data_IF_685806895440
#
_entry.id   IF_685806895440
#
_cell.length_a   1.000
_cell.length_b   1.000
_cell.length_c   1.000
_cell.angle_alpha   90.00
_cell.angle_beta   90.00
_cell.angle_gamma   90.00
#
_symmetry.space_group_name_H-M   'P 1'
#
loop_
_entity.id
_entity.type
_entity.pdbx_description
1 polymer ?
#
# COMPACT_ATOMS: atom_id res chain seq x y z
N UNK A 1 11.02 17.26 6.23
CA UNK A 1 11.84 16.81 5.05
C UNK A 1 11.07 15.84 4.37
N UNK A 2 11.13 15.03 3.00
CA UNK A 2 10.31 13.85 2.53
C UNK A 2 11.77 13.87 1.23
N UNK A 3 12.01 12.76 1.11
CA UNK A 3 12.69 12.10 0.15
C UNK A 3 12.10 11.10 -1.25
N UNK A 4 12.05 12.03 -2.21
CA UNK A 4 11.23 11.35 -3.33
C UNK A 4 12.23 10.80 -4.18
N UNK A 5 12.16 9.46 -4.27
CA UNK A 5 13.65 9.05 -5.19
C UNK A 5 12.83 8.58 -6.77
N UNK A 6 13.03 9.05 -7.93
CA UNK A 6 12.35 8.31 -9.23
C UNK A 6 13.30 7.35 -9.50
N UNK A 7 12.97 5.91 -9.94
CA UNK A 7 13.94 5.24 -10.34
C UNK A 7 13.36 4.81 -11.75
N UNK A 8 13.54 5.74 -12.93
CA UNK A 8 13.35 5.46 -13.85
C UNK A 8 13.92 4.43 -15.09
N UNK A 9 12.74 3.47 -15.42
CA UNK A 9 13.66 2.27 -16.24
C UNK A 9 14.10 2.60 -18.10
N UNK A 10 15.44 2.89 -18.08
CA UNK A 10 15.89 3.27 -19.02
C UNK A 10 16.09 2.25 -20.23
N UNK A 11 16.25 1.02 -20.01
CA UNK A 11 16.14 -0.09 -20.70
C UNK A 11 15.59 0.28 -22.04
N UNK A 12 16.07 -0.84 -23.11
CA UNK A 12 16.11 -0.37 -24.38
C UNK A 12 14.50 -0.91 -24.91
N UNK A 13 13.35 -1.64 -24.25
CA UNK A 13 12.65 -1.77 -24.10
C UNK A 13 11.25 -0.70 -24.26
N UNK A 14 11.51 0.44 -22.67
CA UNK A 14 11.09 1.51 -23.10
C UNK A 14 10.85 2.81 -24.24
N UNK A 15 11.60 2.18 -25.36
CA UNK A 15 11.43 2.44 -26.85
C UNK A 15 10.13 2.33 -27.18
N UNK A 16 9.32 1.77 -27.38
CA UNK A 16 8.22 1.28 -27.44
C UNK A 16 7.05 2.12 -27.46
N UNK A 17 6.01 2.54 -28.82
CA UNK A 17 5.84 3.42 -28.88
C UNK A 17 4.06 3.42 -28.65
N UNK A 18 3.20 4.42 -27.46
CA UNK A 18 2.10 3.96 -27.07
C UNK A 18 0.82 4.66 -28.10
N UNK A 19 -0.02 4.20 -28.26
CA UNK A 19 -0.99 4.53 -28.85
C UNK A 19 -1.70 6.31 -28.98
N UNK A 20 -0.92 6.99 -27.77
CA UNK A 20 -0.92 7.98 -27.69
C UNK A 20 -0.68 9.43 -28.82
N UNK A 21 -1.67 8.89 -29.82
CA UNK A 21 -1.18 10.05 -31.09
C UNK A 21 0.28 8.84 -31.82
N UNK A 22 0.98 8.11 -31.83
CA UNK A 22 1.89 7.28 -32.17
C UNK A 22 3.07 8.25 -32.45
N UNK A 23 3.72 9.26 -31.05
CA UNK A 23 4.57 9.81 -31.24
C UNK A 23 5.52 9.80 -29.86
N UNK A 24 4.86 9.47 -28.70
CA UNK A 24 5.53 9.63 -27.98
C UNK A 24 6.03 8.15 -27.50
N UNK A 25 7.07 7.93 -26.83
CA UNK A 25 7.64 6.40 -26.29
C UNK A 25 7.56 6.07 -24.80
N UNK A 26 7.10 5.12 -24.44
CA UNK A 26 7.29 4.61 -23.13
C UNK A 26 8.14 5.51 -22.16
N UNK A 27 9.20 5.85 -22.27
CA UNK A 27 10.04 7.08 -21.40
C UNK A 27 9.88 8.30 -21.82
N UNK A 28 9.08 8.72 -22.36
CA UNK A 28 8.37 10.09 -22.80
C UNK A 28 7.35 10.18 -22.00
N UNK A 29 6.04 9.05 -21.70
CA UNK A 29 5.47 9.00 -21.06
C UNK A 29 5.97 9.01 -19.36
N UNK A 30 6.99 8.09 -19.00
CA UNK A 30 7.65 8.21 -17.70
C UNK A 30 8.30 9.50 -17.54
N UNK A 31 8.73 10.49 -18.25
CA UNK A 31 9.18 11.95 -18.05
C UNK A 31 8.17 12.44 -18.08
N UNK A 32 7.71 12.55 -18.71
CA UNK A 32 5.74 13.53 -18.50
C UNK A 32 4.68 12.97 -17.19
N UNK A 33 4.87 11.49 -16.85
CA UNK A 33 4.38 11.31 -15.47
C UNK A 33 5.30 11.89 -14.23
N UNK A 34 6.54 12.19 -14.31
CA UNK A 34 7.67 12.40 -13.30
C UNK A 34 7.51 14.29 -13.13
N UNK A 35 7.35 14.91 -14.49
CA UNK A 35 7.18 16.51 -14.16
C UNK A 35 5.29 16.79 -14.00
N UNK A 36 4.54 15.47 -14.37
CA UNK A 36 3.33 16.27 -13.78
C UNK A 36 2.65 15.89 -12.53
N UNK A 37 3.73 14.51 -11.78
CA UNK A 37 3.44 14.51 -10.16
C UNK A 37 4.72 15.48 -9.39
N UNK A 38 5.60 16.56 -10.09
CA UNK A 38 5.94 17.19 -9.15
C UNK A 38 5.15 18.74 -9.55
N UNK A 39 4.57 18.64 -10.53
CA UNK A 39 3.54 19.85 -10.64
C UNK A 39 2.51 19.75 -9.99
N UNK A 40 1.65 18.57 -9.53
CA UNK A 40 0.40 18.62 -8.78
C UNK A 40 1.46 18.21 -7.54
N UNK A 41 2.03 17.67 -6.89
CA UNK A 41 2.88 17.94 -5.22
C UNK A 41 3.38 19.22 -5.10
N UNK A 42 3.92 20.48 -6.13
CA UNK A 42 3.99 21.41 -5.69
C UNK A 42 2.86 22.24 -5.05
N UNK A 43 1.51 21.65 -5.82
CA UNK A 43 0.40 22.56 -4.61
C UNK A 43 0.34 22.44 -3.42
N UNK A 44 0.90 21.35 -2.80
CA UNK A 44 0.94 21.43 -1.11
C UNK A 44 1.90 21.84 -1.08
N UNK A 45 1.64 22.65 0.55
CA UNK A 45 2.49 23.49 1.06
C UNK A 45 3.69 22.55 1.78
N UNK A 46 3.60 21.53 2.16
CA UNK A 46 4.83 20.20 2.68
C UNK A 46 5.55 20.59 1.76
N UNK A 47 5.42 20.57 0.16
CA UNK A 47 6.39 19.82 -0.55
C UNK A 47 7.46 20.78 -0.90
N UNK A 48 7.89 22.12 -0.01
CA UNK A 48 9.00 22.97 0.04
C UNK A 48 9.99 22.15 0.57
N UNK A 49 9.68 21.41 1.52
CA UNK A 49 10.61 20.78 2.00
C UNK A 49 11.17 18.91 1.48
N UNK A 50 10.55 18.99 0.58
CA UNK A 50 10.78 17.70 -0.09
C UNK A 50 12.15 18.07 -0.95
N UNK A 51 12.58 16.66 -1.51
CA UNK A 51 14.04 16.67 -2.43
C UNK A 51 13.95 15.64 -3.14
N UNK A 52 14.27 15.66 -4.48
CA UNK A 52 14.33 14.77 -5.51
C UNK A 52 15.51 14.14 -5.57
N UNK A 53 15.33 13.16 -6.05
CA UNK A 53 16.68 12.09 -6.87
C UNK A 53 16.27 11.13 -7.74
N UNK A 54 16.83 11.64 -9.01
CA UNK A 54 16.54 10.66 -9.69
C UNK A 54 17.34 9.65 -10.14
N UNK A 55 17.31 8.64 -10.28
CA UNK A 55 17.99 6.98 -10.74
C UNK A 55 17.53 6.25 -11.90
N UNK A 56 18.91 5.69 -12.31
CA UNK A 56 18.59 4.73 -13.64
C UNK A 56 18.60 3.23 -13.39
N UNK A 57 18.39 2.51 -14.35
CA UNK A 57 18.71 0.95 -14.30
C UNK A 57 20.52 1.14 -14.99
N UNK A 58 20.98 2.08 -15.24
CA UNK A 58 22.08 1.64 -15.52
C UNK A 58 23.76 1.10 -14.07
N UNK A 59 24.13 0.88 -15.12
CA UNK A 59 25.09 0.22 -13.56
C UNK A 59 25.88 1.19 -12.80
N UNK A 60 26.25 1.09 -11.19
CA UNK A 60 26.79 2.80 -10.65
C UNK A 60 28.50 2.38 -10.90
N UNK A 61 28.81 4.44 -10.98
CA UNK A 61 28.03 5.00 -10.70
C UNK A 61 27.55 5.70 -11.49
N UNK A 62 27.10 5.61 -13.17
CA UNK A 62 25.87 6.01 -13.88
C UNK A 62 24.62 6.31 -13.64
N UNK A 63 24.43 5.19 -12.77
CA UNK A 63 22.87 5.18 -12.10
C UNK A 63 22.57 6.48 -11.20
N UNK A 64 22.87 7.73 -11.14
CA UNK A 64 22.55 8.01 -9.76
C UNK A 64 22.79 9.45 -11.22
N UNK A 65 21.41 10.06 -11.43
CA UNK A 65 21.62 10.94 -12.67
C UNK A 65 21.27 12.47 -11.79
N UNK A 66 20.34 12.23 -10.47
CA UNK A 66 20.22 13.20 -9.75
C UNK A 66 20.38 12.96 -8.07
N UNK A 67 21.51 13.64 -7.62
CA UNK A 67 21.35 12.74 -5.86
C UNK A 67 21.05 13.91 -5.11
N UNK A 68 21.37 13.28 -3.78
CA UNK A 68 20.50 14.12 -2.73
C UNK A 68 20.57 15.71 -2.31
N UNK A 69 21.76 16.24 -3.00
CA UNK A 69 21.97 17.58 -3.10
C UNK A 69 22.03 18.15 -3.88
N UNK A 70 21.35 17.74 -5.31
CA UNK A 70 21.15 18.66 -6.24
C UNK A 70 19.85 19.26 -6.26
N UNK A 71 19.52 20.31 -6.67
CA UNK A 71 18.04 21.31 -6.88
C UNK A 71 17.33 20.68 -8.03
N UNK A 72 15.90 21.70 -7.82
CA UNK A 72 14.70 20.63 -8.77
C UNK A 72 15.31 21.17 -10.31
N UNK A 73 16.11 22.10 -10.72
CA UNK A 73 16.63 22.60 -12.16
C UNK A 73 17.38 21.58 -13.05
N UNK A 74 18.44 20.86 -11.85
CA UNK A 74 19.58 19.80 -12.47
C UNK A 74 18.51 18.73 -12.31
N UNK A 75 17.79 18.28 -11.54
CA UNK A 75 16.66 17.15 -11.58
C UNK A 75 16.00 17.11 -13.07
N UNK A 76 15.05 17.69 -13.30
CA UNK A 76 14.43 18.38 -14.25
C UNK A 76 15.27 18.43 -15.71
N UNK A 77 16.14 18.79 -15.90
CA UNK A 77 17.49 18.74 -16.74
C UNK A 77 17.67 17.40 -17.34
N UNK A 78 18.36 16.58 -16.22
CA UNK A 78 19.10 15.53 -15.82
C UNK A 78 17.60 14.52 -16.83
N UNK A 79 16.32 14.48 -15.95
CA UNK A 79 15.00 14.15 -16.47
C UNK A 79 14.47 14.05 -17.69
N UNK A 80 14.66 15.32 -18.33
CA UNK A 80 14.74 15.61 -19.89
C UNK A 80 15.50 15.13 -20.81
N UNK A 81 17.25 14.76 -20.32
CA UNK A 81 17.94 14.46 -21.14
C UNK A 81 18.41 12.87 -20.98
N UNK A 82 17.43 12.23 -19.91
CA UNK A 82 17.81 10.41 -19.69
C UNK A 82 17.43 9.58 -21.60
N UNK A 83 18.40 8.79 -21.95
CA UNK A 83 18.06 8.36 -23.19
C UNK A 83 17.28 6.75 -22.96
N UNK A 84 17.12 6.20 -23.94
CA UNK A 84 16.50 4.73 -23.41
C UNK A 84 17.76 3.60 -24.00
N UNK A 85 18.83 3.27 -22.98
CA UNK A 85 20.05 2.38 -23.35
C UNK A 85 20.36 1.39 -22.52
N UNK A 86 20.45 0.10 -22.61
CA UNK A 86 20.70 -0.55 -21.50
C UNK A 86 19.79 -1.68 -21.33
N UNK A 87 19.42 -2.45 -20.20
CA UNK A 87 19.19 -4.24 -20.00
C UNK A 87 18.17 -3.63 -18.73
N UNK A 88 16.93 -4.48 -18.28
CA UNK A 88 16.28 -4.01 -17.42
C UNK A 88 16.62 -4.78 -16.38
N UNK A 89 17.64 -4.27 -15.59
CA UNK A 89 18.56 -4.77 -14.10
C UNK A 89 17.61 -4.38 -12.76
N UNK A 90 16.62 -4.31 -12.80
CA UNK A 90 15.50 -3.56 -11.72
C UNK A 90 15.87 -4.26 -10.33
N UNK A 91 16.15 -5.35 -10.40
CA UNK A 91 16.82 -5.52 -8.85
C UNK A 91 18.14 -5.40 -8.39
N UNK A 92 19.03 -5.08 -9.38
CA UNK A 92 20.46 -4.09 -9.11
C UNK A 92 20.30 -2.84 -8.72
N UNK A 93 19.19 -2.06 -9.59
CA UNK A 93 18.87 -0.90 -9.60
C UNK A 93 18.07 -0.30 -8.32
N UNK A 94 17.27 -1.25 -7.95
CA UNK A 94 16.06 -1.11 -6.94
C UNK A 94 17.08 -1.01 -5.12
N UNK A 95 18.19 -2.11 -5.51
CA UNK A 95 19.09 -2.63 -4.79
C UNK A 95 19.76 -1.20 -4.21
N UNK A 96 20.49 -0.40 -5.45
CA UNK A 96 21.21 0.38 -5.09
C UNK A 96 20.60 1.59 -4.88
N UNK A 97 19.52 2.24 -5.14
CA UNK A 97 18.18 3.14 -4.84
C UNK A 97 17.96 2.95 -3.04
N UNK A 98 17.68 1.95 -2.75
CA UNK A 98 17.62 1.57 -1.66
C UNK A 98 19.14 2.06 -0.24
N UNK A 99 20.08 1.33 -0.91
CA UNK A 99 21.65 1.74 -0.71
C UNK A 99 22.06 2.79 -0.70
N UNK A 100 21.66 3.71 -1.34
CA UNK A 100 21.69 5.51 -1.49
C UNK A 100 21.34 6.31 -0.18
N UNK A 101 19.72 5.49 -0.14
CA UNK A 101 18.87 6.27 1.05
C UNK A 101 19.68 6.14 2.33
N UNK A 102 19.97 4.33 2.70
CA UNK A 102 20.61 3.93 3.50
C UNK A 102 21.49 4.47 4.07
N UNK A 103 22.89 5.35 3.04
CA UNK A 103 24.01 5.90 3.36
C UNK A 103 24.02 7.54 4.10
N UNK A 104 22.49 7.86 3.33
CA UNK A 104 22.17 9.11 3.78
C UNK A 104 21.61 9.16 5.31
N UNK A 105 20.82 7.95 5.84
CA UNK A 105 20.66 8.16 7.13
C UNK A 105 21.79 7.95 8.49
N UNK A 106 22.40 7.12 7.28
CA UNK A 106 23.83 6.92 8.63
C UNK A 106 24.82 8.61 8.88
N UNK A 107 24.55 8.94 7.43
CA UNK A 107 25.32 10.26 7.44
C UNK A 107 24.53 11.16 8.73
N UNK A 108 22.91 11.01 8.58
CA UNK A 108 21.92 11.35 9.93
C UNK A 108 21.68 11.46 10.97
N UNK A 109 22.36 9.69 11.13
CA UNK A 109 22.52 9.28 12.15
C UNK A 109 21.45 9.08 13.29
N UNK A 110 19.69 8.43 12.37
CA UNK A 110 18.84 8.60 12.98
C UNK A 110 18.39 7.18 13.53
N UNK A 111 19.08 6.02 12.54
CA UNK A 111 19.17 4.62 13.08
C UNK A 111 19.87 3.93 14.45
N UNK A 112 19.08 4.08 15.79
CA UNK A 112 19.62 4.32 17.13
C UNK A 112 19.49 2.85 17.68
N UNK A 113 20.37 1.95 16.69
CA UNK A 113 20.67 0.44 17.76
C UNK A 113 21.07 0.18 18.83
N UNK A 114 20.48 -0.54 19.88
CA UNK A 114 20.47 -0.17 20.98
C UNK A 114 20.21 0.01 21.70
N UNK A 115 19.24 1.22 21.47
CA UNK A 115 18.67 2.79 22.56
C UNK A 115 17.08 2.22 22.08
N UNK A 116 16.43 1.15 21.33
CA UNK A 116 15.12 1.00 20.60
C UNK A 116 14.83 1.89 19.56
N UNK A 117 13.61 1.52 18.69
CA UNK A 117 13.22 2.15 17.44
C UNK A 117 12.41 3.50 17.76
N UNK A 118 13.34 4.59 17.41
CA UNK A 118 12.34 6.15 17.90
C UNK A 118 11.65 5.99 16.96
N UNK A 119 9.78 6.22 16.78
CA UNK A 119 9.06 6.56 15.23
C UNK A 119 8.91 7.92 15.08
N UNK A 120 9.88 8.91 15.63
CA UNK A 120 10.10 10.30 15.78
C UNK A 120 11.08 10.81 14.63
N UNK A 121 11.88 9.98 15.10
CA UNK A 121 13.16 9.75 14.23
C UNK A 121 12.98 9.40 12.49
N UNK A 122 12.44 10.00 11.97
CA UNK A 122 11.98 9.91 10.37
C UNK A 122 12.58 10.37 9.12
N UNK A 123 13.25 9.70 8.70
CA UNK A 123 13.52 10.20 7.14
C UNK A 123 12.94 9.74 6.00
N UNK A 124 11.30 10.28 5.63
CA UNK A 124 10.75 9.33 5.31
C UNK A 124 10.32 9.29 3.95
N UNK A 125 10.90 8.03 2.90
CA UNK A 125 11.66 7.95 1.59
C UNK A 125 10.35 7.43 0.37
N UNK A 126 10.51 7.94 -0.30
CA UNK A 126 9.16 7.24 -1.12
C UNK A 126 10.09 7.02 -2.71
N UNK A 127 10.02 5.72 -3.03
CA UNK A 127 10.59 5.48 -3.96
C UNK A 127 9.56 5.30 -5.48
N UNK A 128 9.47 5.44 -6.27
CA UNK A 128 8.43 5.89 -7.61
C UNK A 128 9.16 5.13 -8.46
N UNK A 129 9.18 4.12 -8.75
CA UNK A 129 9.48 2.95 -10.32
C UNK A 129 8.89 3.12 -11.01
N UNK A 130 9.31 3.59 -12.67
CA UNK A 130 8.39 3.45 -13.45
C UNK A 130 8.99 2.51 -14.29
N UNK A 131 8.23 1.82 -15.01
CA UNK A 131 8.76 0.57 -15.91
C UNK A 131 7.36 0.20 -16.80
N UNK A 132 8.34 -0.70 -18.20
CA UNK A 132 6.95 -1.01 -18.92
C UNK A 132 6.06 -2.23 -18.58
N UNK A 133 6.90 -2.89 -17.69
CA UNK A 133 6.32 -4.37 -17.65
C UNK A 133 7.03 -5.84 -17.77
N UNK A 134 7.82 -5.02 -18.78
CA UNK A 134 8.74 -6.21 -19.72
C UNK A 134 9.14 -7.45 -18.82
N UNK A 135 9.68 -7.97 -19.72
CA UNK A 135 10.35 -9.49 -18.96
C UNK A 135 11.68 -8.59 -18.24
N UNK A 136 12.04 -9.20 -17.35
CA UNK A 136 13.20 -8.35 -16.66
C UNK A 136 15.13 -8.91 -17.48
N UNK A 137 15.61 -8.29 -17.24
CA UNK A 137 16.92 -8.85 -18.61
C UNK A 137 18.12 -8.44 -18.06
N UNK A 138 19.28 -9.03 -18.17
CA UNK A 138 20.41 -8.96 -17.46
C UNK A 138 21.64 -9.47 -18.30
N UNK A 139 22.85 -9.28 -18.42
CA UNK A 139 23.81 -9.88 -19.29
C UNK A 139 24.14 -11.48 -18.96
N UNK A 140 23.37 -12.10 -18.43
CA UNK A 140 23.18 -14.00 -18.72
C UNK A 140 22.37 -14.19 -18.91
N UNK A 141 21.41 -13.07 -19.36
CA UNK A 141 19.37 -14.03 -19.92
C UNK A 141 18.67 -13.09 -19.09
N UNK A 142 17.27 -13.38 -19.53
CA UNK A 142 15.86 -12.98 -18.88
C UNK A 142 15.77 -13.95 -17.65
N UNK A 143 15.72 -13.02 -16.58
CA UNK A 143 15.21 -13.39 -15.68
C UNK A 143 13.52 -13.26 -15.34
N UNK A 144 12.87 -14.84 -14.97
CA UNK A 144 11.81 -14.93 -14.15
C UNK A 144 11.16 -14.22 -13.22
N UNK A 145 11.91 -14.39 -12.11
CA UNK A 145 12.19 -14.22 -10.83
C UNK A 145 12.71 -12.85 -10.25
N UNK A 146 12.41 -11.95 -9.49
CA UNK A 146 12.77 -10.79 -8.72
C UNK A 146 13.37 -10.75 -7.35
N UNK A 147 14.34 -11.19 -7.35
CA UNK A 147 15.32 -11.27 -6.45
C UNK A 147 16.32 -10.17 -6.07
N UNK A 148 16.02 -9.55 -4.87
CA UNK A 148 17.26 -8.77 -4.59
C UNK A 148 18.69 -8.83 -3.78
N UNK A 149 19.57 -8.58 -4.43
CA UNK A 149 20.84 -9.28 -3.72
C UNK A 149 20.84 -8.81 -2.33
N UNK A 150 20.81 -9.38 -1.52
CA UNK A 150 20.97 -8.92 -0.06
C UNK A 150 22.58 -8.93 0.39
N UNK A 151 23.16 -9.28 -0.02
CA UNK A 151 24.84 -8.67 0.31
C UNK A 151 24.98 -7.62 -0.29
N UNK A 152 24.91 -6.36 1.02
CA UNK A 152 25.44 -5.04 0.69
C UNK A 152 26.88 -4.55 0.92
N UNK A 153 28.07 -4.16 0.74
CA UNK A 153 29.13 -3.75 1.28
C UNK A 153 29.00 -2.61 2.11
N UNK A 154 27.81 -1.83 2.37
CA UNK A 154 27.68 -1.28 3.46
C UNK A 154 27.89 -1.10 4.59
N UNK A 155 28.75 -0.21 5.59
CA UNK A 155 28.88 -0.96 6.88
C UNK A 155 27.94 -0.62 7.66
N UNK A 156 27.57 -1.20 8.79
CA UNK A 156 26.57 -1.19 9.55
C UNK A 156 25.33 -1.92 8.64
N UNK A 157 25.05 -2.68 7.50
CA UNK A 157 24.54 -3.24 7.17
C UNK A 157 23.98 -4.18 7.58
N UNK A 158 25.00 -5.44 8.23
CA UNK A 158 24.70 -6.10 8.63
C UNK A 158 24.08 -5.96 10.01
N UNK A 159 23.44 -5.21 10.17
CA UNK A 159 23.16 -4.67 11.52
C UNK A 159 21.30 -4.61 10.99
N UNK A 160 21.15 -4.99 9.98
CA UNK A 160 19.41 -5.22 9.50
C UNK A 160 19.33 -6.19 8.32
N UNK A 161 18.30 -6.96 8.54
CA UNK A 161 18.78 -8.16 7.40
C UNK A 161 17.62 -7.71 6.27
N UNK A 162 17.15 -6.41 6.31
CA UNK A 162 16.41 -6.29 4.67
C UNK A 162 16.79 -5.01 4.44
N UNK A 163 16.93 -4.72 3.35
CA UNK A 163 17.36 -3.95 2.38
C UNK A 163 17.02 -2.25 2.48
N UNK A 164 15.94 -2.75 2.87
CA UNK A 164 14.84 -1.06 2.88
C UNK A 164 14.49 -1.19 4.76
N UNK A 165 13.85 0.13 4.65
CA UNK A 165 13.75 0.60 6.32
C UNK A 165 11.66 1.19 6.53
N UNK A 166 11.30 0.92 7.75
CA UNK A 166 10.25 1.31 8.22
C UNK A 166 9.58 2.62 7.72
N UNK A 167 10.06 3.47 7.07
CA UNK A 167 10.19 5.18 6.67
C UNK A 167 10.20 4.99 5.20
N UNK A 168 10.46 3.95 4.39
CA UNK A 168 11.21 3.58 3.47
C UNK A 168 9.91 3.10 2.60
N UNK A 169 9.31 3.52 1.24
CA UNK A 169 7.86 3.37 0.78
C UNK A 169 8.28 2.64 -0.85
N UNK A 170 7.80 1.54 -1.08
CA UNK A 170 7.66 1.09 -3.06
C UNK A 170 6.64 1.10 -3.41
N UNK A 171 6.05 2.27 -4.49
CA UNK A 171 5.50 2.60 -5.45
C UNK A 171 6.25 2.19 -7.18
N UNK A 172 5.50 1.12 -7.53
CA UNK A 172 5.78 0.89 -9.13
C UNK A 172 4.39 1.25 -9.99
N UNK A 173 4.91 2.21 -11.46
CA UNK A 173 4.30 2.54 -12.58
C UNK A 173 4.79 1.80 -13.43
N UNK A 174 3.72 0.76 -13.70
CA UNK A 174 3.93 -0.64 -14.86
C UNK A 174 2.78 0.33 -15.88
N UNK A 175 3.85 0.70 -17.21
CA UNK A 175 3.54 1.20 -18.11
C UNK A 175 2.77 1.14 -19.49
N UNK A 176 1.45 -0.56 -18.78
CA UNK A 176 1.39 -1.61 -20.04
C UNK A 176 0.03 -0.65 -21.01
N UNK A 177 1.04 0.22 -21.77
CA UNK A 177 0.62 1.35 -22.70
C UNK A 177 -0.01 0.46 -23.71
N UNK A 178 -1.00 -0.49 -24.91
CA UNK A 178 -1.03 -1.04 -26.04
C UNK A 178 -0.64 0.35 -26.38
N UNK A 179 -0.33 -0.38 -27.86
CA UNK A 179 0.19 0.07 -29.27
C UNK A 179 -1.84 0.41 -30.01
N UNK A 180 -2.55 -0.18 -29.37
CA UNK A 180 -3.64 -0.25 -30.47
C UNK A 180 -4.60 0.37 -28.98
N UNK A 181 -6.39 1.03 -29.46
CA UNK A 181 -6.78 1.71 -28.54
C UNK A 181 -7.43 0.63 -27.35
N UNK A 182 -7.63 1.06 -26.18
CA UNK A 182 -8.00 0.23 -25.23
C UNK A 182 -9.42 0.07 -25.41
N UNK A 183 -9.74 -1.03 -25.81
CA UNK A 183 -11.18 -1.75 -25.19
C UNK A 183 -11.54 -1.77 -23.88
N UNK A 184 -10.93 -1.77 -22.87
CA UNK A 184 -12.06 -1.72 -21.22
C UNK A 184 -12.68 0.04 -21.14
N UNK A 185 -13.15 -0.10 -20.64
CA UNK A 185 -13.77 1.30 -20.12
C UNK A 185 -13.42 1.14 -18.94
N UNK A 186 -13.17 2.48 -18.59
CA UNK A 186 -12.76 3.02 -17.00
C UNK A 186 -13.33 2.53 -15.92
N UNK A 187 -12.76 1.64 -14.78
CA UNK A 187 -13.55 1.07 -13.64
C UNK A 187 -12.51 2.28 -12.87
N UNK A 188 -13.19 2.72 -12.22
CA UNK A 188 -12.67 3.89 -11.27
C UNK A 188 -11.61 4.06 -10.55
N UNK A 189 -10.90 3.09 -10.26
CA UNK A 189 -10.11 2.31 -9.47
C UNK A 189 -8.73 2.14 -10.04
N UNK A 190 -7.53 2.60 -10.50
CA UNK A 190 -6.40 1.89 -11.16
C UNK A 190 -6.40 0.41 -10.42
N UNK A 191 -6.39 -0.44 -11.37
CA UNK A 191 -5.91 -1.69 -10.57
C UNK A 191 -4.37 -1.97 -10.22
N UNK A 192 -4.09 -3.20 -9.02
CA UNK A 192 -2.70 -3.42 -9.21
C UNK A 192 -2.40 -4.44 -10.16
N UNK A 193 -1.14 -3.95 -10.20
CA UNK A 193 -0.11 -5.02 -11.45
C UNK A 193 0.29 -6.35 -10.57
N UNK A 194 0.20 -7.33 -11.31
CA UNK A 194 0.68 -8.51 -11.55
C UNK A 194 2.27 -9.28 -11.18
N UNK A 195 2.97 -8.01 -11.67
CA UNK A 195 4.68 -8.28 -12.09
C UNK A 195 5.13 -8.31 -10.72
N UNK A 196 6.62 -9.35 -10.85
CA UNK A 196 7.09 -9.62 -9.65
C UNK A 196 7.59 -8.50 -8.53
N UNK A 197 7.35 -7.44 -9.05
CA UNK A 197 7.61 -5.98 -8.28
C UNK A 197 6.27 -6.00 -7.21
N UNK A 198 5.35 -6.34 -7.18
CA UNK A 198 3.52 -5.58 -6.48
C UNK A 198 4.07 -6.22 -4.74
N UNK A 199 5.23 -7.92 -4.79
CA UNK A 199 5.14 -8.06 -4.12
C UNK A 199 6.16 -7.27 -2.80
N UNK A 200 7.21 -6.61 -3.20
CA UNK A 200 7.69 -5.58 -2.60
C UNK A 200 7.25 -4.24 -2.41
N UNK A 201 6.50 -3.79 -3.01
CA UNK A 201 5.58 -3.05 -3.00
C UNK A 201 4.97 -2.86 -1.79
N UNK A 202 4.21 -3.88 -1.71
CA UNK A 202 3.15 -4.59 -0.57
C UNK A 202 4.01 -4.22 0.77
N UNK A 203 5.43 -5.28 0.61
CA UNK A 203 6.27 -5.57 2.01
C UNK A 203 6.50 -4.32 2.33
N UNK A 204 6.75 -2.99 1.79
CA UNK A 204 7.50 -1.36 1.99
C UNK A 204 5.54 -0.86 2.53
N UNK A 205 4.85 -1.28 2.31
CA UNK A 205 3.62 -0.71 2.29
C UNK A 205 3.12 0.31 1.51
N UNK A 206 3.59 0.51 0.15
CA UNK A 206 3.28 1.21 -1.23
C UNK A 206 2.27 0.10 -1.71
N UNK A 207 2.71 0.46 -2.71
CA UNK A 207 1.45 -0.19 -4.41
C UNK A 207 2.03 -0.52 -5.71
N UNK A 208 1.94 -1.62 -6.32
CA UNK A 208 2.32 -1.35 -7.60
C UNK A 208 0.64 -0.63 -8.83
N UNK A 209 1.00 -0.68 -9.41
CA UNK A 209 -0.37 0.25 -10.13
C UNK A 209 0.25 0.21 -12.03
N UNK A 210 -1.05 -0.66 -12.62
CA UNK A 210 -1.00 -1.14 -13.81
C UNK A 210 -2.00 0.03 -14.50
N UNK A 211 -0.94 0.29 -15.12
CA UNK A 211 -1.54 1.91 -15.99
C UNK A 211 -1.51 1.54 -17.84
N UNK A 212 -2.84 1.07 -18.12
CA UNK A 212 -3.29 1.33 -19.69
C UNK A 212 -3.81 2.19 -20.43
N UNK A 213 -3.80 3.60 -19.57
CA UNK A 213 -4.20 4.74 -20.33
C UNK A 213 -3.25 5.67 -19.70
N UNK A 214 -3.60 6.77 -20.71
CA UNK A 214 -3.21 8.09 -19.97
C UNK A 214 -4.04 8.97 -19.06
N UNK A 215 -5.23 8.15 -19.11
CA UNK A 215 -6.32 9.02 -18.14
C UNK A 215 -5.90 7.97 -16.67
N UNK A 216 -5.72 6.57 -16.88
CA UNK A 216 -5.19 6.05 -15.34
C UNK A 216 -4.07 6.51 -15.01
N UNK A 217 -3.06 6.71 -15.43
CA UNK A 217 -1.35 7.86 -15.30
C UNK A 217 -2.02 8.68 -14.39
N UNK A 218 -2.91 9.84 -14.86
CA UNK A 218 -3.01 11.02 -13.98
C UNK A 218 -3.85 10.06 -12.99
N UNK A 219 -4.86 10.09 -13.02
CA UNK A 219 -5.55 9.13 -11.81
C UNK A 219 -4.64 8.43 -10.86
N UNK A 220 -3.86 7.85 -11.28
CA UNK A 220 -2.44 7.23 -10.33
C UNK A 220 -2.01 8.44 -9.43
N UNK A 221 -1.12 9.56 -10.52
CA UNK A 221 -0.46 10.32 -9.92
C UNK A 221 -1.15 11.49 -9.13
N UNK A 222 -2.26 11.18 -8.97
CA UNK A 222 -3.25 12.38 -7.96
C UNK A 222 -3.42 11.34 -6.80
N UNK A 223 -3.33 10.07 -6.84
CA UNK A 223 -3.60 9.23 -5.43
C UNK A 223 -2.32 9.33 -5.18
N UNK A 224 -1.11 8.45 -5.72
CA UNK A 224 0.20 8.42 -5.32
C UNK A 224 0.74 10.18 -4.48
N UNK A 225 0.05 11.22 -5.08
CA UNK A 225 0.55 12.16 -4.64
C UNK A 225 0.26 12.27 -3.05
N UNK A 226 -0.61 11.99 -2.71
CA UNK A 226 -2.01 12.24 -1.46
C UNK A 226 -0.91 10.85 -0.34
N UNK A 227 -0.40 9.38 -0.94
CA UNK A 227 -0.14 8.80 -0.02
C UNK A 227 1.17 9.30 0.45
N UNK A 228 1.98 10.44 -0.60
CA UNK A 228 3.34 10.67 0.38
C UNK A 228 3.36 11.36 1.15
N UNK A 229 2.92 10.36 2.49
CA UNK A 229 2.44 11.00 3.62
C UNK A 229 4.31 10.59 4.68
N UNK A 230 3.78 11.30 5.43
CA UNK A 230 5.60 10.64 6.83
C UNK A 230 4.58 9.81 8.06
N UNK A 231 5.63 8.96 7.93
CA UNK A 231 4.60 7.70 8.59
C UNK A 231 5.96 6.32 8.90
N UNK A 232 5.43 5.92 9.54
CA UNK A 232 6.12 4.33 10.10
C UNK A 232 5.20 3.30 9.48
N UNK A 233 5.44 2.48 8.57
CA UNK A 233 4.97 1.17 8.58
C UNK A 233 5.09 0.16 9.51
N UNK A 234 4.02 -0.22 10.18
CA UNK A 234 4.80 -1.39 11.06
C UNK A 234 3.49 -2.62 10.58
N UNK A 235 3.95 -3.42 10.33
CA UNK A 235 3.40 -5.11 10.06
C UNK A 235 2.35 -5.16 11.54
N UNK A 236 1.28 -6.06 11.55
CA UNK A 236 0.38 -6.36 12.89
C UNK A 236 0.23 -7.77 12.44
N UNK A 237 0.36 -8.79 13.44
CA UNK A 237 0.52 -10.04 13.37
C UNK A 237 -1.11 -10.17 13.82
N UNK A 238 -1.50 -11.25 13.52
CA UNK A 238 -2.62 -11.71 14.54
C UNK A 238 -1.84 -12.72 15.16
N UNK A 239 -2.35 -12.54 16.65
CA UNK A 239 -1.78 -13.52 17.65
C UNK A 239 -3.21 -13.97 18.02
N UNK A 240 -3.55 -15.30 18.14
CA UNK A 240 -4.70 -15.35 19.43
C UNK A 240 -6.06 -15.94 18.35
N UNK A 241 -7.05 -17.04 18.99
CA UNK A 241 -8.17 -17.26 18.62
C UNK A 241 -9.16 -15.55 17.78
N UNK A 242 -10.10 -15.90 16.82
CA UNK A 242 -10.95 -14.81 16.51
C UNK A 242 -11.66 -13.86 17.61
N UNK A 243 -12.08 -12.90 17.89
CA UNK A 243 -12.60 -11.84 18.72
C UNK A 243 -13.85 -12.98 18.39
N UNK A 244 -14.39 -12.76 19.47
CA UNK A 244 -16.47 -12.85 19.04
C UNK A 244 -16.94 -12.20 18.49
N UNK A 245 -17.71 -12.40 17.30
CA UNK A 245 -18.72 -11.11 16.54
C UNK A 245 -19.03 -10.13 17.53
N UNK A 246 -18.59 -8.92 17.45
CA UNK A 246 -19.02 -8.04 18.21
C UNK A 246 -20.75 -7.59 17.30
N UNK A 247 -21.90 -8.38 17.85
CA UNK A 247 -23.40 -8.43 17.45
C UNK A 247 -23.14 -6.41 18.23
N UNK A 248 -23.12 -5.66 16.88
CA UNK A 248 -23.72 -4.14 16.78
C UNK A 248 -25.70 -4.31 17.25
N UNK A 249 -26.10 -4.53 18.76
CA UNK A 249 -26.83 -3.98 19.09
C UNK A 249 -27.14 -2.15 19.01
N UNK A 250 -27.57 -2.08 18.10
CA UNK A 250 -28.33 -0.18 17.56
C UNK A 250 -28.90 -0.07 18.79
N UNK A 251 -28.10 0.95 19.40
CA UNK A 251 -28.48 2.30 19.97
C UNK A 251 -30.28 2.28 20.29
N UNK A 252 -30.04 3.00 21.94
CA UNK A 252 -31.45 3.61 22.70
C UNK A 252 -30.55 4.30 23.75
N UNK A 253 -30.79 5.26 23.97
CA UNK A 253 -30.04 5.78 25.30
C UNK A 253 -30.61 6.44 26.74
N UNK A 254 -29.59 6.59 27.79
CA UNK A 254 -30.42 6.80 28.98
C UNK A 254 -30.83 6.14 29.97
N UNK A 255 -30.50 5.42 30.79
CA UNK A 255 -30.70 5.71 32.22
C UNK A 255 -30.26 4.56 33.21
N UNK A 256 -29.54 5.39 34.03
CA UNK A 256 -28.57 4.98 35.40
C UNK A 256 -29.41 4.22 35.96
N UNK A 257 -29.09 2.60 36.61
CA UNK A 257 -29.48 1.98 37.29
C UNK A 257 -28.83 1.62 38.37
N UNK A 258 -28.81 2.52 39.27
CA UNK A 258 -28.75 1.99 41.33
C UNK A 258 -29.51 0.83 41.52
N UNK A 259 -28.69 0.06 42.51
CA UNK A 259 -29.35 -0.96 42.98
C UNK A 259 -30.27 -0.27 43.89
N UNK A 260 -31.52 -0.62 44.10
CA UNK A 260 -32.12 -0.46 45.42
C UNK A 260 -33.21 -1.90 45.38
N UNK A 261 -33.26 -2.30 46.63
CA UNK A 261 -34.07 -3.43 47.06
C UNK A 261 -35.36 -3.09 47.51
N UNK A 262 -36.24 -4.34 47.36
CA UNK A 262 -37.35 -4.74 48.73
C UNK A 262 -38.53 -3.90 48.66
N UNK A 263 -39.77 -4.90 47.95
CA UNK A 263 -40.68 -5.14 48.65
C UNK A 263 -41.68 -4.12 48.76
N UNK A 264 -43.05 -5.05 48.89
CA UNK A 264 -44.38 -5.13 49.35
C UNK A 264 -45.53 -4.42 48.96
N UNK A 265 -46.43 -5.86 48.28
CA UNK A 265 -48.31 -5.92 48.74
C UNK A 265 -48.84 -4.91 48.06
N UNK A 266 -49.40 -5.26 46.95
CA UNK A 266 -50.92 -6.43 47.07
C UNK A 266 -51.91 -4.90 46.78
N UNK A 267 -52.77 -6.16 45.92
CA UNK A 267 -54.34 -6.70 45.40
C UNK A 267 -55.06 -5.63 44.59
N UNK A 268 -55.41 -6.11 43.48
CA UNK A 268 -56.48 -5.41 43.08
C UNK A 268 -56.86 -6.33 41.43
N UNK A 269 -57.89 -6.91 41.61
CA UNK A 269 -59.02 -7.58 40.52
C UNK A 269 -59.62 -6.83 39.79
N UNK A 270 -59.83 -6.77 38.50
CA UNK A 270 -60.59 -7.64 37.99
C UNK A 270 -60.69 -7.49 36.28
N UNK A 271 -61.90 -8.54 36.23
CA UNK A 271 -62.09 -8.63 34.86
C UNK A 271 -62.31 -7.70 33.50
N UNK A 272 -62.16 -7.81 32.73
CA UNK A 272 -63.31 -8.29 31.32
C UNK A 272 -63.25 -8.92 30.47
N UNK A 273 -63.68 -9.79 29.71
CA UNK A 273 -63.73 -9.84 28.36
C UNK A 273 -64.36 -8.94 27.06
N UNK A 274 -65.05 -9.03 25.94
CA UNK A 274 -64.87 -10.36 24.54
C UNK A 274 -64.59 -9.36 23.82
N UNK A 275 -64.61 -10.38 22.71
CA UNK A 275 -64.78 -9.09 21.02
C UNK A 275 -63.43 -9.26 20.31
N UNK A 276 -63.01 -9.64 19.37
CA UNK A 276 -63.56 -10.98 18.26
C UNK A 276 -64.14 -10.33 17.36
N UNK A 277 -63.97 -9.61 16.41
CA UNK A 277 -64.67 -9.68 14.99
C UNK A 277 -63.56 -10.44 13.29
N UNK A 278 -64.19 -10.71 12.60
CA UNK A 278 -63.41 -11.03 11.53
C UNK A 278 -65.01 -10.86 9.95
N UNK A 279 -64.16 -9.82 8.90
CA UNK A 279 -64.34 -9.70 8.00
C UNK A 279 -63.44 -9.84 6.91
N UNK A 280 -63.07 -10.36 5.47
CA UNK A 280 -63.69 -10.55 4.84
C UNK A 280 -64.58 -9.49 3.58
N UNK A 281 -64.76 -9.19 2.45
CA UNK A 281 -64.00 -10.29 1.06
C UNK A 281 -63.08 -9.27 0.50
N UNK A 282 -62.63 -9.32 -0.43
CA UNK A 282 -62.75 -10.48 -1.55
C UNK A 282 -61.05 -10.45 -2.78
N UNK A 283 -60.65 -10.66 -3.93
CA UNK A 283 -61.62 -11.93 -5.29
C UNK A 283 -60.02 -12.15 -5.36
N UNK A 284 -59.76 -13.35 -6.02
CA UNK A 284 -60.43 -14.02 -7.03
C UNK A 284 -59.72 -13.24 -8.35
N UNK A 285 -58.77 -13.92 -9.20
CA UNK A 285 -59.26 -14.94 -9.68
C UNK A 285 -58.13 -15.78 -11.01
N UNK A 286 -57.88 -17.22 -10.67
CA UNK A 286 -57.64 -17.92 -11.51
C UNK A 286 -56.80 -18.14 -12.64
N UNK A 287 -55.69 -19.05 -12.93
CA UNK A 287 -55.43 -20.37 -13.36
C UNK A 287 -55.41 -20.42 -14.91
N UNK A 288 -55.00 -21.62 -15.38
CA UNK A 288 -54.33 -23.00 -15.14
C UNK A 288 -53.55 -23.73 -16.13
N UNK A 289 -53.00 -24.63 -15.44
CA UNK A 289 -52.65 -25.73 -16.64
C UNK A 289 -51.60 -26.19 -17.55
N UNK A 290 -50.75 -27.05 -18.04
CA UNK A 290 -50.63 -28.30 -17.69
C UNK A 290 -49.03 -28.59 -18.53
N UNK A 291 -48.71 -29.98 -18.72
CA UNK A 291 -48.39 -30.92 -17.58
C UNK A 291 -47.21 -32.01 -17.52
N UNK A 292 -47.07 -32.75 -16.58
CA UNK A 292 -45.74 -33.79 -16.54
C UNK A 292 -45.48 -34.71 -15.72
N UNK A 293 -46.16 -35.53 -15.43
CA UNK A 293 -45.69 -36.63 -14.53
C UNK A 293 -44.45 -37.73 -14.65
N UNK A 294 -42.88 -37.62 -14.16
CA UNK A 294 -42.84 -39.58 -13.82
C UNK A 294 -41.73 -39.33 -12.26
N UNK A 295 -41.74 -40.44 -11.84
CA UNK A 295 -41.30 -40.87 -10.34
C UNK A 295 -40.08 -41.99 -10.45
N UNK A 296 -39.36 -41.79 -9.65
CA UNK A 296 -38.90 -42.60 -8.55
C UNK A 296 -37.69 -42.61 -7.56
N UNK A 297 -37.79 -42.32 -6.55
CA UNK A 297 -36.55 -43.08 -5.54
C UNK A 297 -35.49 -41.68 -5.34
N UNK A 298 -35.39 -41.73 -3.84
CA UNK A 298 -33.75 -41.92 -3.10
C UNK A 298 -33.53 -41.11 -2.18
N UNK A 299 -34.23 -40.48 -0.65
CA UNK A 299 -33.10 -40.22 0.39
C UNK A 299 -32.86 -38.61 0.39
N UNK A 300 -32.79 -37.87 1.41
CA UNK A 300 -32.09 -36.46 1.34
C UNK A 300 -30.95 -36.11 1.63
N UNK A 301 -30.11 -35.13 1.64
CA UNK A 301 -29.21 -34.69 2.56
C UNK A 301 -28.92 -33.34 1.72
N UNK A 302 -29.02 -32.28 2.87
CA UNK A 302 -28.75 -31.18 3.32
C UNK A 302 -28.47 -29.75 2.04
N UNK A 303 -29.58 -28.97 1.97
CA UNK A 303 -29.01 -27.66 1.07
C UNK A 303 -28.06 -26.84 2.04
N UNK A 304 -26.93 -26.37 1.50
CA UNK A 304 -26.05 -25.58 2.05
C UNK A 304 -26.34 -23.96 1.63
N UNK A 305 -26.88 -23.32 2.92
CA UNK A 305 -27.30 -22.08 2.59
C UNK A 305 -26.34 -21.14 2.61
N UNK A 306 -26.34 -20.76 1.62
CA UNK A 306 -25.02 -19.41 1.47
C UNK A 306 -25.50 -18.21 2.42
N UNK A 307 -24.75 -17.71 3.10
CA UNK A 307 -25.28 -16.39 4.36
C UNK A 307 -24.39 -15.66 3.43
N UNK A 308 -25.28 -14.65 3.28
CA UNK A 308 -24.72 -13.04 2.35
C UNK A 308 -23.87 -12.65 3.29
N UNK A 309 -22.81 -12.09 2.86
CA UNK A 309 -21.74 -10.63 3.44
C UNK A 309 -22.38 -10.04 4.81
N UNK A 310 -22.14 -10.18 5.54
CA UNK A 310 -21.73 -9.68 6.91
C UNK A 310 -20.84 -8.88 6.67
N UNK A 311 -20.87 -7.45 6.75
CA UNK A 311 -19.13 -6.47 6.73
C UNK A 311 -17.89 -7.24 7.52
N UNK A 312 -17.12 -8.04 6.79
CA UNK A 312 -15.73 -8.68 7.73
C UNK A 312 -14.91 -7.38 7.60
N UNK A 313 -15.35 -6.87 8.74
CA UNK A 313 -14.10 -5.90 9.37
C UNK A 313 -12.81 -6.67 9.50
N UNK A 314 -12.04 -6.17 8.28
CA UNK A 314 -10.48 -6.89 8.21
C UNK A 314 -9.16 -6.41 9.07
N UNK A 315 -9.84 -5.79 10.19
CA UNK A 315 -9.29 -4.60 10.98
C UNK A 315 -8.44 -6.12 12.05
N UNK A 316 -8.81 -6.89 12.33
CA UNK A 316 -8.27 -8.42 12.64
C UNK A 316 -7.73 -9.65 12.02
N UNK A 317 -7.06 -8.80 10.97
CA UNK A 317 -6.40 -9.62 10.45
C UNK A 317 -4.50 -9.23 9.86
N UNK A 318 -3.74 -9.91 9.89
CA UNK A 318 -2.33 -10.00 9.20
C UNK A 318 -2.29 -8.49 8.54
N UNK A 319 -1.80 -7.52 9.01
CA UNK A 319 -1.74 -5.99 8.03
C UNK A 319 -0.63 -5.40 7.93
N UNK A 320 -0.02 -4.82 7.08
CA UNK A 320 1.02 -3.97 6.98
C UNK A 320 0.17 -2.03 7.20
N UNK A 321 0.38 -1.73 8.10
CA UNK A 321 -0.54 -0.14 8.15
C UNK A 321 0.57 1.34 8.14
N UNK A 322 0.67 2.12 7.59
CA UNK A 322 1.21 3.65 7.62
C UNK A 322 0.68 4.22 8.64
N UNK A 323 1.41 3.82 10.02
CA UNK A 323 0.97 4.74 11.30
C UNK A 323 1.24 6.48 11.05
N UNK A 324 0.25 7.38 11.05
CA UNK A 324 0.71 8.84 10.60
C UNK A 324 1.77 9.50 12.43
N UNK A 325 2.96 9.77 11.83
CA UNK A 325 3.79 10.29 12.62
C UNK A 325 3.70 12.07 12.81
N UNK A 326 2.75 12.55 13.59
CA UNK A 326 2.58 13.52 13.38
C UNK A 326 3.92 14.45 13.78
N UNK A 327 4.15 15.43 12.69
CA UNK A 327 5.00 17.15 13.14
C UNK A 327 4.70 17.76 14.14
N UNK A 328 5.09 18.24 15.00
CA UNK A 328 4.94 19.61 16.13
C UNK A 328 5.45 20.85 14.91
N UNK A 329 4.15 21.36 15.04
CA UNK A 329 3.82 22.56 14.63
C UNK A 329 4.96 23.77 15.00
N UNK A 330 5.27 23.75 16.32
CA UNK A 330 6.52 24.81 16.92
C UNK A 330 7.57 24.09 16.22
N UNK A 331 7.96 23.12 15.97
CA UNK A 331 9.29 22.74 16.11
C UNK A 331 9.84 22.01 14.52
N UNK A 332 8.30 22.05 13.41
CA UNK A 332 8.57 21.31 12.05
C UNK A 332 9.29 19.97 12.19
N UNK A 333 9.66 19.50 13.31
CA UNK A 333 10.18 17.59 13.67
C UNK A 333 9.15 16.73 14.12
N UNK A 334 8.94 14.98 14.07
CA UNK A 334 7.94 14.71 14.96
C UNK A 334 8.50 14.58 16.61
N UNK A 335 8.25 15.11 17.62
CA UNK A 335 8.46 14.86 19.06
C UNK A 335 7.67 13.49 19.32
N UNK A 336 8.14 12.35 20.27
CA UNK A 336 7.56 11.74 21.12
C UNK A 336 8.42 11.37 22.19
N UNK A 337 7.75 10.81 22.72
CA UNK A 337 8.52 9.67 24.16
C UNK A 337 8.12 7.99 23.22
N UNK A 338 9.17 7.45 24.46
CA UNK A 338 8.81 5.61 24.30
C UNK A 338 9.37 5.02 22.87
N UNK A 339 10.18 5.25 22.84
CA UNK A 339 11.11 3.98 21.32
C UNK A 339 10.31 2.67 21.75
N UNK A 340 9.83 1.86 20.45
CA UNK A 340 9.45 0.63 20.97
C UNK A 340 10.79 -0.08 20.95
N UNK A 341 10.38 -1.31 22.01
CA UNK A 341 11.96 -2.15 22.37
C UNK A 341 12.42 -2.50 21.02
N UNK A 342 13.25 -3.76 21.48
CA UNK A 342 14.06 -4.40 20.39
C UNK A 342 13.50 -5.63 20.65
N UNK A 343 13.33 -6.66 19.56
CA UNK A 343 13.01 -7.73 19.37
C UNK A 343 13.54 -8.91 20.05
N UNK A 344 14.86 -8.52 20.89
CA UNK A 344 15.79 -9.72 21.69
C UNK A 344 16.02 -9.05 23.14
N UNK A 345 15.93 -10.09 23.28
CA UNK A 345 16.90 -9.27 24.97
C UNK A 345 18.59 -9.03 24.95
N UNK A 346 18.34 -8.31 25.58
CA UNK A 346 20.29 -7.76 25.53
C UNK A 346 21.22 -7.98 26.71
N UNK A 347 22.18 -9.04 26.12
CA UNK A 347 22.80 -9.55 26.86
C UNK A 347 23.77 -8.27 27.08
N UNK A 348 24.67 -8.57 28.33
CA UNK A 348 25.60 -7.25 28.67
C UNK A 348 27.15 -8.14 28.59
N UNK A 349 27.46 -9.12 27.79
CA UNK A 349 28.35 -9.86 27.51
C UNK A 349 28.62 -9.97 26.16
N UNK A 350 27.55 -9.90 25.75
CA UNK A 350 27.47 -9.94 23.95
C UNK A 350 28.26 -8.59 23.12
N UNK A 351 29.42 -9.25 22.31
CA UNK A 351 29.93 -8.49 21.76
C UNK A 351 29.79 -7.96 19.81
N UNK A 352 28.60 -8.38 19.67
CA UNK A 352 27.56 -8.20 18.59
C UNK A 352 26.01 -8.21 19.02
N UNK A 353 25.94 -7.12 18.30
CA UNK A 353 24.67 -7.00 18.01
C UNK A 353 23.65 -8.32 17.36
N UNK A 354 22.51 -8.85 17.64
CA UNK A 354 21.58 -9.45 16.92
C UNK A 354 20.87 -8.87 15.43
N UNK A 355 21.09 -9.20 14.40
CA UNK A 355 20.53 -8.08 12.96
C UNK A 355 18.92 -8.25 12.92
N UNK A 356 18.79 -7.10 13.07
CA UNK A 356 17.39 -6.68 13.23
C UNK A 356 16.19 -7.01 11.74
N UNK A 357 15.14 -6.95 12.20
CA UNK A 357 14.00 -7.59 11.69
C UNK A 357 13.04 -6.63 11.43
N UNK A 358 12.45 -6.17 10.39
CA UNK A 358 11.63 -5.14 10.20
C UNK A 358 9.93 -5.63 10.76
N UNK A 359 9.35 -4.66 11.92
CA UNK A 359 8.18 -5.15 12.83
C UNK A 359 7.12 -5.08 12.01
#
# INVERSE_FOLDING_TARGET
>A
MTIIVFLIDTSASMNQRAYLGGRPTLLDVAKGAVETFVKVRQRSPESRGDRYMLLTFEDPPANIKAGWKENLATFMNELKNLQCVGMTTMGAALKHAFDVLNINRMQTGIDTYGQGRCPYFLEPSVIVVITDGGKLSNSAGVQEDFNLPMHSPIPGSELTREPFRWDQRLFSLVLRLSGTPALDRDVGLVPSDTSPIDAMCEVTGGRSYCITSHRMLMQCIDSLVQKVQSGVVINFEKMGPDPLPVISEGTKADSDVTIAENDSESKGNNDKEWDKDYSLTSEEDSNNKNNGVRLSNGVPGNNAVNPLSASSSTAWHTCRRLIYVPRSAQKGFAVGFWPIPESFWPDLSSSSLVSFIMM
#
